data_IF_895983678518
#
_entry.id   IF_895983678518
#
_cell.length_a   1.000
_cell.length_b   1.000
_cell.length_c   1.000
_cell.angle_alpha   90.00
_cell.angle_beta   90.00
_cell.angle_gamma   90.00
#
_symmetry.space_group_name_H-M   'P 1'
#
loop_
_entity.id
_entity.type
_entity.pdbx_description
1 polymer ?
#
# COMPACT_ATOMS: atom_id res chain seq x y z
N UNK A 1 11.03 19.93 -8.95
CA UNK A 1 10.54 18.43 -8.48
C UNK A 1 9.53 18.41 -9.03
N UNK A 2 9.02 17.73 -10.09
CA UNK A 2 7.65 17.91 -10.46
C UNK A 2 6.70 17.35 -9.48
N UNK A 3 6.00 17.83 -8.27
CA UNK A 3 5.05 17.40 -7.71
C UNK A 3 3.84 17.02 -8.79
N UNK A 4 3.46 16.03 -9.11
CA UNK A 4 2.25 15.33 -9.76
C UNK A 4 1.01 15.74 -8.91
N UNK A 5 -0.13 16.53 -9.52
CA UNK A 5 -1.47 16.88 -8.94
C UNK A 5 -1.80 15.38 -8.72
N UNK A 6 -2.28 15.35 -7.13
CA UNK A 6 -2.61 14.35 -6.43
C UNK A 6 -4.20 14.62 -6.29
N UNK A 7 -4.67 14.08 -7.74
CA UNK A 7 -5.82 14.44 -8.51
C UNK A 7 -7.02 14.35 -7.69
N UNK A 8 -7.94 15.69 -7.77
CA UNK A 8 -9.45 16.03 -7.31
C UNK A 8 -9.96 14.61 -6.39
N UNK A 9 -10.20 14.67 -5.13
CA UNK A 9 -10.68 13.18 -4.84
C UNK A 9 -9.97 12.38 -4.38
N UNK A 10 -8.71 12.57 -4.77
CA UNK A 10 -7.30 11.42 -3.73
C UNK A 10 -7.37 12.08 -2.17
N UNK A 11 -7.04 10.79 -1.53
CA UNK A 11 -7.01 10.84 -0.22
C UNK A 11 -5.60 10.48 0.20
N UNK A 12 -4.85 11.09 1.29
CA UNK A 12 -3.26 10.41 1.70
C UNK A 12 -3.98 9.50 2.81
N UNK A 13 -3.15 8.50 2.95
CA UNK A 13 -3.30 7.91 3.98
C UNK A 13 -1.85 7.41 4.44
N UNK A 14 -1.95 7.45 5.66
CA UNK A 14 -0.39 6.83 6.62
C UNK A 14 -0.91 5.86 7.20
N UNK A 15 -0.29 4.67 7.08
CA UNK A 15 -0.15 3.26 7.59
C UNK A 15 0.92 3.48 8.32
N UNK A 16 0.62 3.01 9.53
CA UNK A 16 1.34 2.71 10.51
C UNK A 16 1.72 1.17 10.53
N UNK A 17 3.13 0.58 10.41
CA UNK A 17 3.35 -0.58 10.50
C UNK A 17 4.80 -0.93 10.96
N UNK A 18 5.58 -2.11 11.50
CA UNK A 18 6.50 -2.64 11.75
C UNK A 18 7.32 -2.28 10.64
N UNK A 19 8.42 -1.54 10.75
CA UNK A 19 10.39 -1.36 9.83
C UNK A 19 10.12 -2.52 9.17
N UNK A 20 10.40 -3.54 9.45
CA UNK A 20 10.61 -4.88 8.32
C UNK A 20 9.33 -5.29 7.77
N UNK A 21 8.50 -4.64 7.63
CA UNK A 21 7.36 -4.83 6.72
C UNK A 21 7.39 -3.58 6.03
N UNK A 22 8.16 -3.15 6.09
CA UNK A 22 8.14 -1.80 4.92
C UNK A 22 9.11 -2.03 4.11
N UNK A 23 10.31 -2.47 4.77
CA UNK A 23 11.51 -2.61 3.86
C UNK A 23 11.03 -3.93 3.13
N UNK A 24 10.16 -4.87 3.17
CA UNK A 24 9.97 -6.00 2.17
C UNK A 24 9.38 -5.23 0.77
N UNK A 25 7.91 -4.47 1.11
CA UNK A 25 7.03 -3.82 0.66
C UNK A 25 7.73 -3.07 -0.50
N UNK A 26 9.21 -2.05 -0.05
CA UNK A 26 10.08 -1.79 -0.75
C UNK A 26 10.88 -2.48 -1.45
N UNK A 27 11.38 -3.70 -0.99
CA UNK A 27 11.90 -4.53 -1.89
C UNK A 27 11.72 -5.11 -3.17
N UNK A 28 10.11 -5.75 -2.33
CA UNK A 28 9.20 -6.29 -3.42
C UNK A 28 8.72 -5.30 -4.87
N UNK A 29 8.59 -3.65 -4.39
CA UNK A 29 8.24 -3.11 -5.20
C UNK A 29 9.54 -2.46 -6.20
N UNK A 30 10.52 -2.63 -5.92
CA UNK A 30 12.09 -2.43 -6.09
C UNK A 30 11.84 -3.27 -7.50
N UNK A 31 11.78 -4.33 -7.14
CA UNK A 31 12.24 -5.90 -7.94
C UNK A 31 10.90 -5.72 -8.86
N UNK A 32 10.05 -4.95 -9.02
CA UNK A 32 8.64 -4.98 -9.90
C UNK A 32 9.10 -3.77 -10.69
N UNK A 33 10.14 -2.96 -10.28
CA UNK A 33 9.88 -1.48 -10.69
C UNK A 33 8.77 -0.95 -10.51
N UNK A 34 8.18 -0.70 -9.72
CA UNK A 34 7.19 0.01 -9.83
C UNK A 34 7.20 1.14 -8.17
N UNK A 35 6.91 1.98 -8.00
CA UNK A 35 7.41 3.04 -6.55
C UNK A 35 6.30 1.91 -5.55
N UNK A 36 6.75 2.23 -4.41
CA UNK A 36 5.97 1.91 -2.89
C UNK A 36 4.54 1.85 -2.79
N UNK A 37 3.92 3.45 -3.14
CA UNK A 37 2.78 3.94 -2.90
C UNK A 37 1.69 2.87 -3.89
N UNK A 38 2.39 2.89 -5.20
CA UNK A 38 2.14 1.94 -6.49
C UNK A 38 1.68 0.50 -6.03
N UNK A 39 2.91 -0.51 -5.50
CA UNK A 39 2.58 -1.75 -4.91
C UNK A 39 1.77 -2.07 -3.67
N UNK A 40 1.93 -0.72 -2.57
CA UNK A 40 0.87 -0.79 -1.48
C UNK A 40 -0.58 -0.92 -2.19
N UNK A 41 -0.80 -0.11 -2.78
CA UNK A 41 -2.25 -0.13 -3.80
C UNK A 41 -2.68 -1.27 -4.44
N UNK A 42 -1.43 -1.67 -5.37
CA UNK A 42 -1.83 -3.28 -5.27
C UNK A 42 -2.37 -4.24 -4.67
N UNK A 43 -1.46 -4.59 -4.10
CA UNK A 43 -1.74 -5.07 -2.82
C UNK A 43 -2.98 -5.46 -1.78
N UNK A 44 -3.43 -3.88 -1.62
CA UNK A 44 -4.49 -3.54 -0.81
C UNK A 44 -5.67 -3.82 -2.07
N UNK A 45 -5.71 -3.79 -3.17
CA UNK A 45 -6.84 -4.08 -4.34
C UNK A 45 -7.06 -5.34 -4.31
N UNK A 46 -5.94 -6.28 -4.44
CA UNK A 46 -6.19 -7.71 -4.23
C UNK A 46 -6.53 -8.50 -3.54
N UNK A 47 -6.13 -7.73 -1.96
CA UNK A 47 -6.68 -7.81 -0.57
C UNK A 47 -8.06 -7.86 -1.00
N UNK A 48 -8.80 -6.64 -1.10
CA UNK A 48 -10.28 -6.08 -1.37
C UNK A 48 -11.08 -7.24 -2.29
N UNK A 49 -10.85 -7.44 -3.67
CA UNK A 49 -10.82 -8.26 -4.54
C UNK A 49 -10.89 -9.99 -3.99
N UNK A 50 -10.17 -10.27 -2.95
CA UNK A 50 -10.25 -11.74 -2.53
C UNK A 50 -11.47 -12.02 -1.66
N UNK A 51 -11.97 -11.41 -0.78
CA UNK A 51 -13.21 -10.86 -0.22
C UNK A 51 -13.27 -11.75 0.95
N UNK A 52 -11.92 -11.82 1.32
CA UNK A 52 -11.51 -12.62 2.47
C UNK A 52 -11.14 -10.95 3.85
N UNK A 53 -12.56 -10.78 4.59
CA UNK A 53 -12.82 -10.31 6.05
C UNK A 53 -11.47 -10.47 6.31
N UNK A 54 -11.18 -9.56 6.77
CA UNK A 54 -10.32 -9.52 7.75
C UNK A 54 -10.97 -9.60 9.56
N UNK A 55 -11.16 -10.36 10.23
CA UNK A 55 -12.19 -10.91 10.97
C UNK A 55 -10.88 -10.37 12.39
N UNK A 56 -10.58 -8.29 12.22
CA UNK A 56 -9.85 -7.88 13.56
C UNK A 56 -11.21 -8.49 14.48
N UNK A 57 -10.91 -9.66 15.42
CA UNK A 57 -11.47 -9.52 16.81
C UNK A 57 -10.41 -9.00 17.41
N UNK A 58 -10.58 -8.14 18.19
CA UNK A 58 -9.86 -7.82 19.64
C UNK A 58 -10.34 -8.52 20.86
N UNK A 59 -9.01 -9.69 21.22
CA UNK A 59 -9.40 -10.29 22.55
C UNK A 59 -9.17 -9.50 23.55
#
# INVERSE_FOLDING_TARGET
MATNPIGKGTQTIGINMPKKMAEELERRADSMHISKSKYCKIVLGEWIKSGKKLTLGEK
#
